data_IF_642159369512
#
_entry.id   IF_642159369512
#
_cell.length_a   1.000
_cell.length_b   1.000
_cell.length_c   1.000
_cell.angle_alpha   90.00
_cell.angle_beta   90.00
_cell.angle_gamma   90.00
#
_symmetry.space_group_name_H-M   'P 1'
#
loop_
_entity.id
_entity.type
_entity.pdbx_description
1 polymer ?
#
# COMPACT_ATOMS: atom_id res chain seq x y z
N UNK A 1 7.81 10.67 12.29
CA UNK A 1 6.68 11.49 11.74
C UNK A 1 6.95 11.28 10.30
N UNK A 2 6.19 10.51 9.72
CA UNK A 2 6.05 10.40 7.93
C UNK A 2 4.58 10.39 7.67
N UNK A 3 4.30 10.86 6.37
CA UNK A 3 2.78 10.97 5.58
C UNK A 3 2.53 10.05 4.54
N UNK A 4 1.28 9.51 3.99
CA UNK A 4 1.01 9.27 3.16
C UNK A 4 0.83 9.79 2.44
N UNK A 5 1.57 9.71 0.57
CA UNK A 5 1.79 10.29 -0.34
C UNK A 5 1.30 9.85 -1.43
N UNK A 6 0.41 9.82 -2.20
CA UNK A 6 0.48 9.11 -3.40
C UNK A 6 1.12 9.62 -4.99
N UNK A 7 1.49 10.70 -4.98
CA UNK A 7 2.00 12.03 -5.98
C UNK A 7 2.89 12.78 -5.08
N UNK A 8 3.44 13.61 -6.09
CA UNK A 8 4.41 14.82 -6.01
C UNK A 8 3.92 15.94 -5.26
N UNK A 9 2.76 16.33 -5.29
CA UNK A 9 2.30 17.31 -4.79
C UNK A 9 1.87 17.43 -3.61
N UNK A 10 1.14 16.29 -3.24
CA UNK A 10 1.26 15.62 -1.41
C UNK A 10 2.29 15.73 -0.67
N UNK A 11 3.29 15.21 -1.63
CA UNK A 11 4.43 14.97 -0.98
C UNK A 11 5.07 15.96 -0.22
N UNK A 12 5.18 17.09 -1.05
CA UNK A 12 5.68 18.05 -1.02
C UNK A 12 4.63 19.31 0.32
N UNK A 13 3.47 19.32 -0.02
CA UNK A 13 2.78 19.40 0.86
C UNK A 13 2.64 18.45 2.50
N UNK A 14 2.80 17.80 2.21
CA UNK A 14 4.03 16.78 3.78
C UNK A 14 4.80 17.02 4.51
N UNK A 15 5.78 17.26 3.13
CA UNK A 15 7.03 17.70 3.57
C UNK A 15 6.92 19.25 4.50
N UNK A 16 5.84 20.24 3.98
CA UNK A 16 5.80 21.38 4.45
C UNK A 16 5.03 21.73 5.58
N UNK A 17 4.15 20.49 6.18
CA UNK A 17 3.72 20.15 7.28
C UNK A 17 5.05 19.45 8.38
N UNK A 18 6.19 18.63 7.32
CA UNK A 18 7.15 18.78 8.79
C UNK A 18 7.21 17.43 8.92
N UNK A 19 6.65 16.09 8.12
CA UNK A 19 6.80 14.92 7.62
C UNK A 19 8.71 14.70 7.25
N UNK A 20 8.87 13.41 8.02
CA UNK A 20 10.47 13.14 7.48
C UNK A 20 10.45 12.38 6.89
N UNK A 21 9.10 11.76 5.84
CA UNK A 21 9.13 10.73 4.37
C UNK A 21 8.31 10.76 4.53
N UNK A 22 7.40 9.32 3.57
CA UNK A 22 6.27 9.08 3.28
C UNK A 22 6.58 7.54 3.74
N UNK A 23 5.55 7.32 4.44
CA UNK A 23 5.11 5.77 4.89
C UNK A 23 4.58 5.01 4.27
N UNK A 24 4.03 5.63 3.24
CA UNK A 24 2.98 4.98 2.27
C UNK A 24 2.54 5.67 1.21
N UNK A 25 3.29 5.14 -0.50
CA UNK A 25 3.01 5.07 -1.56
C UNK A 25 2.32 4.61 -1.90
N UNK A 26 0.83 4.77 -2.47
CA UNK A 26 0.06 3.87 -3.22
C UNK A 26 0.14 3.72 -4.66
N UNK A 27 0.51 2.31 -5.19
CA UNK A 27 1.22 2.87 -6.85
C UNK A 27 -0.48 2.86 -7.50
N UNK A 28 -1.18 1.99 -7.14
CA UNK A 28 -2.61 1.92 -7.91
C UNK A 28 -3.04 3.22 -8.20
N UNK A 29 -2.85 3.99 -7.32
CA UNK A 29 -3.62 5.30 -7.89
C UNK A 29 -2.96 6.33 -9.08
N UNK A 30 -1.34 5.95 -9.38
CA UNK A 30 -0.56 6.09 -10.46
C UNK A 30 -1.38 5.43 -12.01
N UNK A 31 -2.44 4.38 -11.55
CA UNK A 31 -2.86 3.99 -13.20
C UNK A 31 -4.50 4.45 -13.27
N UNK A 32 -5.19 5.66 -12.54
CA UNK A 32 -5.99 6.29 -12.29
C UNK A 32 -6.14 7.62 -13.80
N UNK A 33 -7.07 7.67 -14.11
CA UNK A 33 -6.90 9.21 -15.10
C UNK A 33 -6.62 8.52 -16.17
N UNK A 34 -5.95 9.10 -17.26
CA UNK A 34 -5.79 8.91 -18.73
C UNK A 34 -4.55 7.55 -18.79
N UNK A 35 -4.30 6.80 -17.61
CA UNK A 35 -3.16 5.88 -17.50
C UNK A 35 -4.35 4.47 -17.51
N UNK A 36 -5.65 4.58 -17.27
CA UNK A 36 -6.55 3.24 -16.81
C UNK A 36 -6.82 2.64 -18.09
N UNK A 37 -6.45 3.16 -19.64
CA UNK A 37 -6.61 2.56 -20.25
C UNK A 37 -5.45 1.60 -20.99
N UNK A 38 -4.16 1.79 -20.01
CA UNK A 38 -3.16 1.10 -20.39
C UNK A 38 -3.33 -0.14 -19.59
N UNK A 39 -3.41 -0.16 -18.40
CA UNK A 39 -3.79 -1.40 -17.13
C UNK A 39 -5.10 -1.58 -17.73
N UNK A 40 -5.38 -1.52 -18.37
CA UNK A 40 -6.92 -2.28 -18.72
C UNK A 40 -6.64 -2.97 -20.38
N UNK A 41 -5.88 -2.27 -20.98
CA UNK A 41 -5.56 -3.10 -22.20
C UNK A 41 -4.24 -4.60 -21.53
N UNK A 42 -3.48 -4.45 -20.44
CA UNK A 42 -2.94 -5.07 -19.99
C UNK A 42 -3.78 -6.46 -19.46
N UNK A 43 -4.76 -6.18 -18.70
CA UNK A 43 -5.55 -6.88 -18.21
C UNK A 43 -6.53 -7.49 -19.17
N UNK A 44 -6.92 -6.97 -20.28
CA UNK A 44 -8.25 -7.64 -21.11
C UNK A 44 -7.53 -8.33 -22.02
N UNK A 45 -5.63 -8.31 -22.57
CA UNK A 45 -5.60 -9.23 -23.44
C UNK A 45 -4.79 -9.97 -23.23
N UNK A 46 -4.91 -10.76 -24.25
CA UNK A 46 -4.04 -12.75 -23.73
C UNK A 46 -2.51 -12.40 -24.59
N UNK A 47 -2.74 -11.81 -25.58
CA UNK A 47 -1.48 -11.89 -26.58
C UNK A 47 -0.35 -11.15 -25.70
N UNK A 48 0.91 -11.46 -25.44
CA UNK A 48 2.12 -11.32 -24.90
C UNK A 48 2.80 -10.07 -25.47
N UNK A 49 2.74 -9.60 -27.02
CA UNK A 49 3.00 -8.47 -27.75
C UNK A 49 1.91 -7.06 -27.17
N UNK A 50 0.61 -7.30 -26.92
CA UNK A 50 -0.11 -6.58 -26.60
C UNK A 50 0.18 -5.97 -24.56
N UNK A 51 0.57 -6.68 -24.02
CA UNK A 51 1.01 -7.29 -22.70
C UNK A 51 2.03 -6.62 -22.30
N UNK A 52 3.08 -6.69 -23.00
CA UNK A 52 4.43 -6.00 -23.18
C UNK A 52 4.71 -4.74 -23.68
N UNK A 53 3.58 -4.24 -24.44
CA UNK A 53 3.71 -2.89 -24.95
C UNK A 53 3.19 -2.15 -24.10
N UNK A 54 1.88 -2.37 -23.20
CA UNK A 54 1.16 -1.90 -22.27
C UNK A 54 1.97 -1.80 -20.87
N UNK A 55 3.00 -2.78 -20.84
CA UNK A 55 3.78 -2.89 -19.62
C UNK A 55 4.79 -2.16 -19.31
N UNK A 56 5.30 -1.68 -20.37
CA UNK A 56 6.14 -0.94 -21.49
C UNK A 56 5.99 0.87 -21.13
N UNK A 57 4.47 1.06 -21.41
CA UNK A 57 4.17 2.33 -21.42
C UNK A 57 3.76 2.62 -19.68
N UNK A 58 3.42 1.71 -19.22
CA UNK A 58 3.03 1.78 -17.42
C UNK A 58 4.57 2.27 -16.88
N UNK A 59 5.72 1.38 -17.27
CA UNK A 59 6.89 1.46 -16.81
C UNK A 59 7.44 3.00 -16.75
N UNK A 60 7.11 3.62 -18.29
CA UNK A 60 7.79 5.06 -18.33
C UNK A 60 7.06 5.67 -17.83
N UNK A 61 5.60 5.70 -17.50
CA UNK A 61 4.66 6.79 -16.38
C UNK A 61 5.11 6.55 -15.30
N UNK A 62 5.33 5.75 -14.49
CA UNK A 62 5.61 5.25 -13.02
C UNK A 62 6.66 5.83 -12.71
N UNK A 63 7.67 5.60 -13.91
CA UNK A 63 9.38 6.10 -13.67
C UNK A 63 8.89 7.56 -13.58
N UNK A 64 8.06 8.36 -14.71
CA UNK A 64 8.32 9.98 -14.23
C UNK A 64 7.07 10.46 -12.76
N UNK A 65 6.44 9.35 -12.53
CA UNK A 65 5.72 9.90 -11.11
C UNK A 65 6.82 9.66 -9.92
N UNK A 66 7.92 8.26 -10.35
CA UNK A 66 8.70 8.37 -8.62
C UNK A 66 9.70 9.04 -8.64
N UNK A 67 10.37 9.92 -10.18
CA UNK A 67 11.10 10.86 -10.32
C UNK A 67 10.71 12.15 -9.86
N UNK A 68 9.50 12.61 -9.30
CA UNK A 68 8.94 13.52 -9.11
C UNK A 68 8.46 13.54 -7.55
N UNK A 69 8.01 12.32 -7.10
CA UNK A 69 8.07 12.33 -5.81
C UNK A 69 9.26 11.78 -4.66
N UNK A 70 10.34 11.37 -5.26
CA UNK A 70 11.36 11.25 -5.07
C UNK A 70 12.77 12.67 -4.73
N UNK A 71 12.30 13.49 -6.21
CA UNK A 71 12.65 14.91 -5.60
C UNK A 71 12.06 15.37 -4.45
N UNK A 72 10.79 15.57 -4.78
CA UNK A 72 9.97 16.54 -3.70
C UNK A 72 10.93 15.69 -2.37
N UNK A 73 10.75 14.68 -1.84
CA UNK A 73 11.31 14.02 -0.95
C UNK A 73 12.91 13.92 -0.60
N UNK A 74 13.50 14.92 -1.52
CA UNK A 74 15.13 14.04 -1.38
C UNK A 74 15.84 14.50 -0.72
N UNK A 75 16.78 13.41 -0.14
CA UNK A 75 17.14 12.36 1.50
C UNK A 75 16.64 12.26 2.75
N UNK A 76 14.76 11.74 2.23
CA UNK A 76 13.79 11.65 2.82
C UNK A 76 13.71 9.96 2.60
N UNK A 77 13.16 9.44 3.12
CA UNK A 77 12.37 8.02 2.99
C UNK A 77 11.04 7.72 2.23
N UNK A 78 11.08 7.21 1.60
CA UNK A 78 9.76 7.20 0.58
C UNK A 78 9.43 5.59 0.55
N UNK A 79 8.28 5.15 1.43
CA UNK A 79 8.02 3.90 1.27
C UNK A 79 6.99 3.61 0.41
N UNK A 80 7.25 3.02 -0.88
CA UNK A 80 6.42 2.39 -1.66
C UNK A 80 5.63 1.28 -1.94
N UNK A 81 4.19 1.26 -1.70
CA UNK A 81 4.05 -0.11 -1.91
C UNK A 81 3.29 -0.41 -2.93
N UNK A 82 4.03 -2.03 -3.43
CA UNK A 82 3.49 -2.59 -4.34
C UNK A 82 2.18 -2.83 -5.28
N UNK A 83 1.66 -2.91 -6.34
CA UNK A 83 0.33 -3.00 -6.32
C UNK A 83 -0.51 -3.54 -5.22
N UNK A 84 -1.65 -3.13 -5.20
CA UNK A 84 -2.15 -3.84 -4.21
C UNK A 84 -3.52 -4.75 -4.53
N UNK A 85 -4.68 -4.10 -5.33
CA UNK A 85 -6.09 -3.51 -5.31
C UNK A 85 -6.20 -5.24 -6.77
N UNK A 86 -7.17 -6.14 -6.30
CA UNK A 86 -7.31 -6.93 -7.56
C UNK A 86 -7.57 -5.90 -8.96
N UNK A 87 -7.02 -7.04 -10.21
CA UNK A 87 -7.65 -6.08 -11.57
C UNK A 87 -8.33 -5.98 -11.58
N UNK A 88 -9.32 -6.47 -11.43
CA UNK A 88 -10.83 -6.19 -12.15
C UNK A 88 -11.19 -4.44 -11.42
N UNK A 89 -10.63 -3.92 -10.40
CA UNK A 89 -10.89 -3.13 -9.92
C UNK A 89 -10.59 -1.77 -10.32
N UNK A 90 -9.65 -2.12 -11.69
CA UNK A 90 -9.47 -1.15 -12.66
C UNK A 90 -9.91 -0.94 -14.05
N UNK A 91 -11.27 -1.88 -13.83
CA UNK A 91 -11.98 -2.25 -14.90
C UNK A 91 -13.55 -1.33 -15.23
N UNK A 92 -14.47 -1.64 -15.91
CA UNK A 92 -15.57 -0.93 -16.07
C UNK A 92 -16.61 -1.58 -14.74
N UNK A 93 -17.53 -1.23 -14.31
CA UNK A 93 -18.23 -1.63 -13.59
C UNK A 93 -19.20 -2.34 -14.52
N UNK A 94 -19.37 -4.37 -14.12
CA UNK A 94 -20.33 -4.60 -15.12
C UNK A 94 -21.81 -3.88 -14.84
N UNK A 95 -21.78 -3.10 -13.81
CA UNK A 95 -23.48 -2.81 -13.89
C UNK A 95 -23.57 -0.94 -14.82
N UNK A 96 -22.40 -0.43 -15.10
CA UNK A 96 -22.20 0.16 -15.56
C UNK A 96 -22.36 -0.13 -17.38
N UNK A 97 -21.35 -1.00 -17.83
CA UNK A 97 -21.68 -1.58 -19.05
C UNK A 97 -23.08 -2.03 -19.57
N UNK A 98 -23.87 -2.69 -18.78
CA UNK A 98 -24.72 -3.30 -18.53
C UNK A 98 -26.20 -2.23 -19.35
N UNK A 99 -25.95 -1.16 -18.15
CA UNK A 99 -26.77 0.48 -18.44
C UNK A 99 -26.49 0.38 -19.82
N UNK A 100 -25.18 0.71 -20.23
CA UNK A 100 -24.61 1.02 -21.67
C UNK A 100 -25.29 0.01 -22.69
N UNK A 101 -25.28 -0.89 -22.26
CA UNK A 101 -25.51 -2.08 -23.82
C UNK A 101 -27.49 -1.76 -23.69
N UNK A 102 -27.81 -1.77 -22.66
CA UNK A 102 -29.67 -1.68 -23.11
C UNK A 102 -29.94 -0.43 -23.56
N UNK A 103 -28.95 0.99 -23.17
CA UNK A 103 -29.52 2.25 -24.15
C UNK A 103 -29.20 2.01 -25.40
N UNK A 104 -27.98 1.03 -25.88
CA UNK A 104 -27.31 1.09 -27.58
C UNK A 104 -28.68 0.31 -27.93
N UNK A 105 -29.15 -0.70 -27.58
CA UNK A 105 -30.01 -2.09 -27.82
C UNK A 105 -31.40 -1.35 -27.94
N UNK A 106 -32.22 0.20 -27.07
CA UNK A 106 -33.30 0.58 -27.31
C UNK A 106 -32.93 1.89 -29.04
N UNK A 107 -32.06 2.39 -28.63
CA UNK A 107 -31.54 3.52 -29.49
C UNK A 107 -30.88 2.51 -30.97
N UNK A 108 -31.35 1.74 -31.40
CA UNK A 108 -31.13 0.52 -32.34
C UNK A 108 -29.68 0.68 -33.17
N UNK A 109 -28.65 0.67 -31.48
CA UNK A 109 -27.18 0.96 -32.00
C UNK A 109 -26.77 0.19 -32.71
N UNK A 110 -25.52 -0.11 -32.79
CA UNK A 110 -24.29 -0.74 -33.60
C UNK A 110 -24.69 -2.15 -33.02
N UNK A 111 -24.92 -3.21 -33.78
CA UNK A 111 -25.00 -4.31 -33.45
C UNK A 111 -23.66 -4.91 -32.86
N UNK A 112 -22.49 -4.73 -33.82
CA UNK A 112 -21.15 -5.01 -33.72
C UNK A 112 -20.31 -4.70 -32.37
N UNK A 113 -21.01 -2.66 -31.81
CA UNK A 113 -20.62 -2.53 -30.72
C UNK A 113 -20.96 -3.05 -28.92
N UNK A 114 -22.26 -3.43 -29.59
CA UNK A 114 -23.12 -4.23 -28.23
C UNK A 114 -22.62 -5.52 -28.13
N UNK A 115 -22.32 -5.97 -29.31
CA UNK A 115 -21.27 -7.54 -28.84
C UNK A 115 -20.02 -7.34 -28.41
N UNK A 116 -19.37 -6.44 -28.63
CA UNK A 116 -18.41 -6.08 -27.85
C UNK A 116 -18.39 -5.90 -26.56
N UNK A 117 -18.97 -4.92 -26.20
CA UNK A 117 -19.37 -4.79 -25.01
C UNK A 117 -20.00 -5.56 -24.14
N UNK A 118 -20.40 -6.53 -24.65
CA UNK A 118 -21.19 -8.08 -23.87
C UNK A 118 -19.90 -8.92 -23.85
N UNK A 119 -19.13 -8.68 -24.68
CA UNK A 119 -17.69 -9.79 -24.52
C UNK A 119 -16.96 -9.86 -23.13
N UNK A 120 -16.84 -7.74 -23.26
CA UNK A 120 -15.92 -7.09 -22.45
C UNK A 120 -17.00 -7.43 -20.84
N UNK A 121 -17.88 -7.47 -20.84
CA UNK A 121 -19.01 -7.56 -19.86
C UNK A 121 -18.65 -9.28 -19.00
N UNK A 122 -18.43 -9.81 -19.81
CA UNK A 122 -18.36 -11.38 -19.60
C UNK A 122 -17.11 -12.11 -18.95
N UNK A 123 -16.06 -11.40 -19.81
CA UNK A 123 -14.69 -11.03 -19.06
C UNK A 123 -14.65 -10.40 -17.74
N UNK A 124 -14.99 -9.43 -17.80
CA UNK A 124 -14.77 -8.61 -16.13
C UNK A 124 -15.57 -9.34 -15.44
N UNK A 125 -17.20 -10.18 -15.68
CA UNK A 125 -17.82 -10.59 -14.56
C UNK A 125 -16.57 -12.59 -14.14
N UNK A 126 -15.88 -12.87 -14.99
CA UNK A 126 -15.52 -13.95 -14.85
C UNK A 126 -13.81 -13.62 -14.58
N UNK A 127 -13.72 -12.46 -14.05
CA UNK A 127 -12.76 -12.17 -13.24
C UNK A 127 -13.03 -11.25 -12.07
N UNK A 128 -13.91 -11.22 -11.80
CA UNK A 128 -14.54 -10.73 -10.10
C UNK A 128 -15.03 -11.65 -9.27
N UNK A 129 -14.11 -11.37 -8.09
CA UNK A 129 -14.48 -12.50 -7.39
C UNK A 129 -15.47 -12.21 -6.87
N UNK A 130 -15.93 -13.32 -5.76
CA UNK A 130 -16.83 -13.20 -4.61
C UNK A 130 -16.55 -11.96 -3.57
N UNK A 131 -14.80 -12.22 -2.60
CA UNK A 131 -14.68 -11.59 -1.71
C UNK A 131 -13.04 -10.83 -2.26
N UNK A 132 -13.09 -9.55 -2.88
CA UNK A 132 -11.96 -9.18 -3.18
C UNK A 132 -10.99 -8.48 -2.42
N UNK A 133 -11.23 -8.45 -1.52
CA UNK A 133 -10.38 -8.57 0.16
C UNK A 133 -9.38 -9.40 -0.02
N UNK A 134 -9.86 -10.76 0.31
CA UNK A 134 -9.26 -11.88 0.49
C UNK A 134 -8.60 -12.68 -0.89
N UNK A 135 -9.03 -12.12 -1.97
CA UNK A 135 -8.87 -13.06 -3.55
C UNK A 135 -7.64 -12.67 -4.07
N UNK A 136 -7.44 -12.35 -5.15
CA UNK A 136 -6.26 -12.04 -6.21
C UNK A 136 -5.96 -10.75 -6.12
N UNK A 137 -5.03 -10.62 -4.94
CA UNK A 137 -4.73 -9.05 -4.56
C UNK A 137 -3.22 -9.25 -4.15
N UNK A 138 -2.41 -7.88 -3.58
CA UNK A 138 -0.95 -7.78 -3.24
C UNK A 138 0.31 -8.57 -4.23
N UNK A 139 0.31 -9.15 -2.66
CA UNK A 139 1.79 -10.20 -3.34
C UNK A 139 1.31 -11.32 -4.32
N UNK A 140 0.11 -12.27 -4.01
CA UNK A 140 -0.39 -13.30 -4.27
C UNK A 140 -0.67 -12.69 -5.90
N UNK A 141 -1.41 -11.65 -6.50
CA UNK A 141 -0.98 -10.86 -7.30
C UNK A 141 -0.09 -11.04 -8.02
N UNK A 142 1.19 -10.03 -7.40
CA UNK A 142 2.54 -9.90 -7.98
C UNK A 142 3.26 -11.74 -8.12
N UNK A 143 2.78 -12.64 -7.67
CA UNK A 143 3.26 -13.84 -7.49
C UNK A 143 2.74 -14.80 -8.66
N UNK A 144 1.62 -14.46 -9.52
CA UNK A 144 0.56 -14.87 -10.42
C UNK A 144 0.92 -13.98 -11.71
N UNK A 145 1.55 -12.87 -11.52
CA UNK A 145 1.82 -12.50 -12.99
C UNK A 145 3.18 -11.47 -12.56
N UNK A 146 4.28 -12.07 -12.50
CA UNK A 146 5.33 -11.47 -12.27
C UNK A 146 5.87 -10.04 -12.89
N UNK A 147 5.47 -10.16 -14.03
CA UNK A 147 6.13 -9.05 -14.64
C UNK A 147 4.93 -7.80 -14.17
N UNK A 148 4.16 -7.58 -13.30
CA UNK A 148 3.78 -6.35 -12.64
C UNK A 148 5.00 -5.92 -11.69
N UNK A 149 5.08 -6.79 -10.46
CA UNK A 149 6.28 -6.30 -9.75
C UNK A 149 7.56 -5.69 -10.64
N UNK A 150 7.97 -6.57 -11.29
CA UNK A 150 9.23 -6.46 -12.11
C UNK A 150 9.47 -5.18 -12.46
N UNK A 151 8.42 -4.78 -13.18
CA UNK A 151 8.25 -3.46 -13.76
C UNK A 151 8.09 -2.18 -12.76
N UNK A 152 7.60 -2.31 -11.71
CA UNK A 152 7.15 -1.43 -10.47
C UNK A 152 8.70 -1.13 -9.71
N UNK A 153 9.37 -2.44 -9.92
CA UNK A 153 10.69 -2.28 -9.14
C UNK A 153 11.40 -1.30 -10.56
N UNK A 154 11.50 -1.92 -11.33
CA UNK A 154 12.30 -1.38 -12.43
C UNK A 154 12.06 0.25 -12.32
N UNK A 155 11.16 0.72 -12.55
CA UNK A 155 10.42 2.02 -12.50
C UNK A 155 11.13 3.10 -11.04
N UNK A 156 10.88 1.73 -10.20
CA UNK A 156 11.25 2.31 -8.79
C UNK A 156 12.95 2.92 -9.25
N UNK A 157 13.74 1.84 -9.57
CA UNK A 157 15.25 1.83 -9.36
C UNK A 157 15.95 2.49 -10.38
N UNK A 158 14.70 3.15 -11.70
CA UNK A 158 15.18 4.03 -12.67
C UNK A 158 15.24 5.29 -12.03
N UNK A 159 13.75 5.66 -11.50
CA UNK A 159 13.92 6.69 -10.92
C UNK A 159 15.08 7.36 -10.07
N UNK A 160 15.86 6.00 -9.03
CA UNK A 160 16.51 6.71 -8.30
C UNK A 160 17.79 6.81 -8.47
N UNK A 161 18.23 6.13 -9.48
CA UNK A 161 19.18 5.81 -10.51
C UNK A 161 19.50 7.45 -11.09
N UNK A 162 18.83 7.77 -12.13
CA UNK A 162 18.53 8.95 -12.65
C UNK A 162 18.99 10.24 -11.65
N UNK A 163 18.11 9.90 -10.46
CA UNK A 163 18.14 11.69 -9.85
C UNK A 163 19.60 11.21 -8.82
N UNK A 164 20.37 9.88 -8.38
CA UNK A 164 21.50 10.19 -8.16
C UNK A 164 22.51 10.69 -9.40
N UNK A 165 22.07 10.72 -10.25
CA UNK A 165 22.99 11.04 -11.57
C UNK A 165 22.92 12.34 -11.76
N UNK A 166 21.65 13.06 -11.03
CA UNK A 166 21.56 14.75 -10.97
C UNK A 166 22.23 14.99 -9.65
N UNK A 167 22.60 14.31 -8.71
CA UNK A 167 23.37 14.65 -7.45
C UNK A 167 22.57 14.93 -6.31
N UNK A 168 21.42 14.05 -6.53
CA UNK A 168 20.24 13.96 -5.29
C UNK A 168 20.49 12.37 -4.68
N UNK A 169 19.44 12.99 -3.47
CA UNK A 169 19.80 11.63 -2.61
C UNK A 169 18.64 11.11 -2.50
N UNK A 170 17.85 10.13 -3.18
CA UNK A 170 16.54 9.72 -3.28
C UNK A 170 16.64 8.18 -2.48
N UNK A 171 15.89 7.86 -1.60
CA UNK A 171 15.41 6.90 -0.36
C UNK A 171 14.54 6.32 -0.65
N UNK A 172 14.55 5.42 -1.55
CA UNK A 172 12.84 4.53 -1.47
C UNK A 172 13.08 3.36 -1.14
N UNK A 173 11.80 2.89 -0.58
CA UNK A 173 12.37 1.78 0.37
C UNK A 173 10.83 0.82 -0.06
N UNK A 174 11.03 -0.26 -0.79
CA UNK A 174 9.96 -1.06 -1.33
C UNK A 174 9.28 -1.90 -0.60
N UNK A 175 7.91 -1.74 -0.57
CA UNK A 175 7.00 -2.35 0.95
C UNK A 175 6.30 -3.35 0.06
N UNK A 176 6.27 -4.67 0.00
CA UNK A 176 5.44 -5.95 -0.33
C UNK A 176 4.23 -6.02 0.40
N UNK A 177 2.31 -5.93 -0.16
CA UNK A 177 1.74 -6.27 0.22
C UNK A 177 0.98 -7.07 0.96
N UNK A 178 0.19 -7.38 1.62
CA UNK A 178 -0.51 -8.85 1.66
C UNK A 178 -0.26 -9.89 2.16
N UNK A 179 1.27 -10.01 2.80
CA UNK A 179 2.07 -11.08 3.04
C UNK A 179 1.55 -12.03 3.85
N UNK A 180 1.37 -13.55 3.77
CA UNK A 180 0.72 -14.27 5.31
C UNK A 180 1.84 -15.20 5.46
N UNK A 181 2.87 -15.50 4.74
CA UNK A 181 3.48 -16.91 4.74
C UNK A 181 4.94 -16.08 4.54
N UNK A 182 6.04 -16.44 4.72
CA UNK A 182 7.33 -16.05 4.71
C UNK A 182 7.76 -16.39 3.09
N UNK A 183 7.54 -17.49 2.66
CA UNK A 183 7.58 -17.69 1.19
C UNK A 183 7.52 -16.65 0.19
N UNK A 184 6.22 -16.02 0.50
CA UNK A 184 5.31 -15.04 -0.46
C UNK A 184 6.36 -13.86 -0.66
N UNK A 185 6.88 -13.91 0.57
CA UNK A 185 7.89 -12.27 0.97
C UNK A 185 9.65 -12.54 0.17
N UNK A 186 10.28 -13.96 0.45
CA UNK A 186 10.99 -14.46 -0.20
C UNK A 186 10.97 -14.47 -1.63
N UNK A 187 9.80 -14.91 -2.11
CA UNK A 187 9.99 -14.83 -3.71
C UNK A 187 9.62 -13.46 -4.28
N UNK A 188 9.30 -11.95 -3.53
CA UNK A 188 9.03 -10.95 -4.13
C UNK A 188 10.14 -10.47 -4.06
N UNK A 189 10.82 -10.68 -2.74
CA UNK A 189 12.24 -9.97 -2.38
C UNK A 189 12.79 -10.39 -3.16
N UNK A 190 13.23 -11.67 -3.47
CA UNK A 190 14.68 -11.78 -4.62
C UNK A 190 13.82 -10.93 -5.60
N UNK A 191 12.50 -11.30 -6.50
CA UNK A 191 12.14 -10.66 -8.07
C UNK A 191 12.79 -8.91 -7.94
N UNK A 192 12.56 -8.68 -6.58
CA UNK A 192 13.04 -6.91 -6.54
C UNK A 192 14.16 -6.77 -6.38
N UNK A 193 15.09 -7.69 -5.59
CA UNK A 193 16.58 -7.64 -5.61
C UNK A 193 17.57 -8.02 -6.84
N UNK A 194 16.80 -8.85 -7.51
CA UNK A 194 17.33 -9.36 -8.87
C UNK A 194 17.13 -8.23 -9.66
N UNK A 195 16.04 -7.64 -10.02
CA UNK A 195 15.29 -6.44 -10.78
C UNK A 195 16.37 -5.15 -10.17
N UNK A 196 16.45 -4.39 -8.90
CA UNK A 196 17.34 -3.60 -8.43
C UNK A 196 18.78 -3.69 -9.06
N UNK A 197 18.98 -5.13 -9.22
CA UNK A 197 20.86 -5.08 -9.48
C UNK A 197 20.98 -5.11 -10.94
N UNK A 198 20.12 -5.51 -12.09
CA UNK A 198 19.76 -5.20 -13.42
C UNK A 198 19.62 -4.00 -13.35
N UNK A 199 19.24 -3.08 -12.61
CA UNK A 199 18.82 -1.80 -13.21
C UNK A 199 20.16 -0.87 -12.92
N UNK A 200 21.19 -1.27 -11.40
CA UNK A 200 22.05 -0.75 -10.96
C UNK A 200 23.24 -0.89 -12.17
N UNK A 201 23.29 -1.93 -13.02
CA UNK A 201 24.47 -2.82 -13.74
C UNK A 201 23.86 -1.90 -14.90
N UNK A 202 22.75 -1.89 -15.49
CA UNK A 202 22.39 -1.22 -16.89
C UNK A 202 22.83 0.54 -16.54
N UNK A 203 22.55 1.04 -15.45
CA UNK A 203 22.70 2.14 -15.20
C UNK A 203 24.18 3.29 -14.66
N UNK A 204 25.05 2.12 -14.11
CA UNK A 204 26.21 1.90 -13.83
C UNK A 204 26.39 2.75 -12.16
N UNK A 205 25.39 2.68 -11.60
CA UNK A 205 25.26 3.35 -10.14
C UNK A 205 25.16 2.34 -9.12
N UNK A 206 25.05 2.50 -7.99
CA UNK A 206 24.82 1.43 -6.52
C UNK A 206 24.04 1.95 -6.32
N UNK A 207 22.99 1.14 -6.25
CA UNK A 207 21.53 1.10 -5.42
C UNK A 207 20.79 0.09 -4.02
N UNK A 208 20.96 1.19 -3.19
CA UNK A 208 20.54 0.41 -1.79
C UNK A 208 19.08 0.87 -1.89
N UNK A 209 18.24 -0.33 -1.95
CA UNK A 209 16.92 0.13 -1.90
C UNK A 209 16.16 -1.28 -1.04
N UNK A 210 15.95 -0.67 0.66
CA UNK A 210 15.44 -2.27 1.50
C UNK A 210 14.14 -2.38 0.79
N UNK A 211 13.78 -3.63 0.82
CA UNK A 211 12.74 -4.22 1.07
C UNK A 211 11.63 -4.61 1.95
N UNK A 212 10.80 -4.38 2.31
CA UNK A 212 9.79 -4.47 3.34
C UNK A 212 8.72 -5.09 2.62
N UNK A 213 7.96 -5.72 4.33
CA UNK A 213 6.17 -5.96 4.21
C UNK A 213 5.29 -4.99 4.81
N UNK A 214 4.45 -5.20 4.61
CA UNK A 214 2.78 -4.37 5.10
C UNK A 214 2.72 -6.27 6.48
N UNK A 215 2.42 -5.48 7.31
CA UNK A 215 1.74 -6.09 8.29
C UNK A 215 0.31 -5.93 8.33
N UNK A 216 -0.43 -6.75 7.71
CA UNK A 216 -1.88 -6.63 7.45
C UNK A 216 -2.83 -7.50 7.73
N UNK A 217 -2.54 -9.05 8.11
CA UNK A 217 -3.16 -10.13 8.23
C UNK A 217 -2.75 -10.77 9.50
N UNK A 218 -3.41 -11.09 10.67
CA UNK A 218 -3.46 -12.01 11.83
C UNK A 218 -2.60 -12.67 11.72
N UNK A 219 -2.54 -13.39 10.70
CA UNK A 219 -1.28 -15.12 10.00
C UNK A 219 -0.23 -14.40 10.23
N UNK A 220 0.69 -13.24 9.50
CA UNK A 220 1.39 -12.55 9.43
C UNK A 220 2.27 -12.31 10.59
N UNK A 221 1.48 -11.28 11.62
CA UNK A 221 1.33 -10.48 12.88
C UNK A 221 1.28 -12.40 14.00
N UNK A 222 1.13 -13.26 14.06
CA UNK A 222 1.63 -13.93 14.65
C UNK A 222 2.56 -15.06 13.85
N UNK A 223 3.40 -14.67 13.05
CA UNK A 223 4.42 -15.64 12.39
C UNK A 223 5.34 -14.43 12.12
N UNK A 224 5.99 -12.86 12.73
CA UNK A 224 6.31 -12.05 12.11
C UNK A 224 8.09 -12.33 12.89
N UNK A 225 8.28 -13.33 13.34
CA UNK A 225 9.16 -13.60 13.38
C UNK A 225 10.58 -14.46 11.96
N UNK A 226 9.24 -15.28 11.44
CA UNK A 226 9.51 -15.93 10.13
C UNK A 226 10.14 -14.77 9.16
N UNK A 227 8.94 -13.76 9.23
CA UNK A 227 8.81 -12.61 8.18
C UNK A 227 9.90 -11.98 8.15
N UNK A 228 10.59 -11.35 9.78
CA UNK A 228 11.20 -10.34 10.15
C UNK A 228 12.22 -11.11 9.86
N UNK A 229 12.44 -12.11 10.02
CA UNK A 229 14.40 -12.86 9.28
C UNK A 229 14.43 -12.44 8.09
N UNK A 230 13.70 -12.13 7.42
CA UNK A 230 13.60 -11.95 5.36
C UNK A 230 13.11 -10.88 5.24
N UNK A 231 12.85 -9.72 6.11
CA UNK A 231 12.46 -8.26 6.27
C UNK A 231 13.30 -7.48 6.40
N UNK A 232 13.93 -5.75 5.53
CA UNK A 232 14.32 -4.85 6.21
C UNK A 232 13.76 -3.47 7.20
N UNK A 233 12.36 -4.09 6.66
CA UNK A 233 11.04 -3.39 7.66
C UNK A 233 9.70 -3.61 7.35
N UNK A 234 8.77 -3.44 8.62
CA UNK A 234 7.87 -4.06 8.84
C UNK A 234 6.90 -2.70 8.46
N UNK A 235 5.86 -2.63 7.84
CA UNK A 235 4.47 -1.19 7.85
C UNK A 235 3.36 -1.89 8.10
N UNK A 236 2.41 -1.53 9.89
CA UNK A 236 1.57 -2.18 9.91
C UNK A 236 -0.02 -1.34 9.18
N UNK A 237 -0.34 -2.59 8.15
CA UNK A 237 -0.97 -2.18 7.37
C UNK A 237 -2.50 -1.76 8.59
N UNK A 238 -2.84 -1.67 9.64
CA UNK A 238 -4.35 -1.66 10.31
C UNK A 238 -5.48 -1.30 9.98
N UNK A 239 -6.01 -0.74 8.63
CA UNK A 239 -6.95 -0.90 7.64
C UNK A 239 -7.43 -2.27 7.59
N UNK A 240 -6.93 -3.11 7.01
CA UNK A 240 -6.48 -4.62 6.56
C UNK A 240 -6.82 -5.36 7.45
N UNK A 241 -6.03 -5.10 8.68
CA UNK A 241 -5.43 -5.77 9.78
C UNK A 241 -6.60 -5.49 10.77
N UNK A 242 -7.65 -4.27 11.04
CA UNK A 242 -8.84 -4.44 11.78
C UNK A 242 -9.92 -5.27 10.82
N UNK A 243 -9.93 -5.09 9.52
CA UNK A 243 -10.79 -5.71 9.15
C UNK A 243 -10.87 -7.00 9.01
N UNK A 244 -9.64 -7.82 8.92
CA UNK A 244 -9.39 -9.61 9.01
C UNK A 244 -9.37 -9.86 10.40
N UNK A 245 -9.25 -8.79 11.82
CA UNK A 245 -9.31 -9.28 12.77
C UNK A 245 -10.71 -9.42 13.42
N UNK A 246 -11.32 -8.61 13.03
CA UNK A 246 -12.94 -8.40 13.10
C UNK A 246 -14.16 -9.19 12.63
N UNK A 247 -13.25 -9.62 11.06
CA UNK A 247 -14.15 -9.97 10.03
C UNK A 247 -15.17 -9.01 9.51
N UNK A 248 -14.96 -8.16 9.25
CA UNK A 248 -15.75 -6.86 9.08
C UNK A 248 -15.73 -6.65 7.40
N UNK A 249 -15.88 -6.23 7.00
CA UNK A 249 -15.62 -5.35 5.54
C UNK A 249 -16.25 -3.52 6.09
N UNK A 250 -14.93 -3.21 5.72
CA UNK A 250 -15.13 -1.77 6.61
C UNK A 250 -16.25 -1.01 5.71
N UNK A 251 -16.21 -0.93 4.29
CA UNK A 251 -17.01 -0.68 3.33
C UNK A 251 -19.09 -0.83 3.47
N UNK A 252 -18.91 -2.08 4.02
CA UNK A 252 -20.31 -2.79 4.64
C UNK A 252 -20.64 -2.18 5.57
N UNK A 253 -20.00 -2.29 6.54
CA UNK A 253 -19.90 -2.09 7.40
C UNK A 253 -20.43 -0.76 8.53
N UNK A 254 -19.34 0.11 7.83
CA UNK A 254 -19.57 1.62 8.42
C UNK A 254 -20.61 2.45 8.46
N UNK A 255 -21.42 1.92 7.62
CA UNK A 255 -22.97 2.91 7.04
C UNK A 255 -23.94 1.39 7.79
N UNK A 256 -24.04 0.15 7.78
CA UNK A 256 -25.34 -0.42 8.06
C UNK A 256 -24.85 -0.44 9.49
N UNK A 257 -24.28 -1.72 10.66
CA UNK A 257 -24.36 -1.86 11.62
C UNK A 257 -23.43 -1.28 12.92
N UNK A 258 -22.43 -0.63 12.00
CA UNK A 258 -21.39 0.24 12.76
C UNK A 258 -22.29 0.89 13.88
N UNK A 259 -23.16 2.06 13.34
CA UNK A 259 -23.85 3.05 14.25
C UNK A 259 -24.53 2.36 15.20
N UNK A 260 -25.58 1.22 15.09
CA UNK A 260 -26.15 0.21 16.44
C UNK A 260 -25.24 0.09 17.04
N UNK A 261 -24.00 -0.66 17.09
CA UNK A 261 -23.73 -1.39 17.75
C UNK A 261 -22.86 -0.27 19.18
N UNK A 262 -22.21 0.91 18.43
CA UNK A 262 -22.02 2.19 18.98
C UNK A 262 -23.08 2.85 19.83
N UNK A 263 -24.69 2.67 19.38
CA UNK A 263 -25.52 3.31 19.81
C UNK A 263 -26.01 2.35 21.27
N UNK A 264 -25.85 0.82 20.92
CA UNK A 264 -26.11 -0.11 21.67
C UNK A 264 -24.87 -0.05 22.91
N UNK A 265 -23.46 0.20 22.73
CA UNK A 265 -22.50 0.21 23.66
C UNK A 265 -21.98 -1.25 23.67
N UNK A 266 -22.11 -1.97 22.52
CA UNK A 266 -21.89 -2.78 21.85
C UNK A 266 -20.22 -2.66 21.45
N UNK A 267 -19.70 -1.56 20.41
CA UNK A 267 -18.29 -1.20 20.17
C UNK A 267 -18.29 0.23 21.47
N UNK A 268 -17.38 0.24 21.83
CA UNK A 268 -16.73 1.66 22.91
C UNK A 268 -16.77 2.71 21.83
N UNK A 269 -16.16 2.47 20.74
CA UNK A 269 -15.99 3.50 19.35
C UNK A 269 -15.51 2.70 17.88
N UNK A 270 -15.57 3.80 16.82
CA UNK A 270 -15.25 2.91 15.91
C UNK A 270 -14.13 2.46 15.65
N UNK A 271 -14.37 1.20 15.38
CA UNK A 271 -12.63 0.50 15.48
C UNK A 271 -11.70 0.98 14.48
N UNK A 272 -12.63 1.11 12.99
CA UNK A 272 -11.64 1.76 12.05
C UNK A 272 -11.35 3.26 11.98
N UNK A 273 -11.69 3.90 13.29
CA UNK A 273 -11.54 5.62 13.72
C UNK A 273 -10.16 5.88 14.78
N UNK A 274 -10.17 4.27 15.53
CA UNK A 274 -9.18 4.63 16.68
C UNK A 274 -8.94 3.10 16.76
N UNK A 275 -7.58 2.83 16.78
CA UNK A 275 -6.99 1.38 16.91
C UNK A 275 -7.69 0.17 18.48
N UNK A 276 -8.71 -0.22 17.85
CA UNK A 276 -8.81 -1.75 18.69
C UNK A 276 -8.11 -2.17 19.76
N UNK A 277 -8.08 -2.16 20.93
CA UNK A 277 -6.72 -2.89 21.77
C UNK A 277 -6.89 -4.48 21.34
N UNK A 278 -7.55 -5.36 20.26
CA UNK A 278 -7.74 -6.51 20.12
C UNK A 278 -6.62 -6.54 18.92
N UNK A 279 -7.04 -5.57 18.13
CA UNK A 279 -6.08 -5.03 17.16
C UNK A 279 -4.25 -4.59 17.13
N UNK A 280 -4.73 -3.45 18.46
CA UNK A 280 -3.75 -2.93 19.27
C UNK A 280 -1.92 -4.34 19.54
N UNK A 281 -2.89 -5.24 20.26
CA UNK A 281 -2.45 -7.02 20.95
C UNK A 281 -1.44 -7.50 19.34
N UNK A 282 -2.06 -7.63 18.51
CA UNK A 282 -1.26 -8.12 17.33
C UNK A 282 -0.63 -7.44 16.21
N UNK A 283 -0.39 -5.56 16.65
CA UNK A 283 0.32 -4.97 16.40
C UNK A 283 1.80 -4.98 17.11
N UNK A 284 1.50 -5.32 18.82
CA UNK A 284 2.86 -5.53 20.11
C UNK A 284 3.27 -6.78 19.51
N UNK A 285 2.44 -7.81 19.03
CA UNK A 285 3.20 -9.20 18.94
C UNK A 285 3.64 -9.30 17.70
N UNK A 286 3.28 -8.66 16.61
CA UNK A 286 4.43 -8.37 15.17
C UNK A 286 5.32 -7.54 15.24
N UNK A 287 5.28 -6.57 16.40
CA UNK A 287 6.57 -6.09 16.60
C UNK A 287 7.76 -6.97 17.55
N UNK A 288 7.15 -7.38 18.47
CA UNK A 288 8.24 -8.05 19.23
C UNK A 288 8.40 -9.61 18.07
N UNK A 289 7.94 -10.29 17.59
CA UNK A 289 8.08 -11.29 16.85
C UNK A 289 9.30 -11.02 15.89
N UNK A 290 8.63 -9.41 14.91
CA UNK A 290 9.75 -9.04 13.59
C UNK A 290 10.83 -9.11 14.64
N UNK A 291 11.08 -8.06 15.86
CA UNK A 291 12.65 -7.92 16.16
C UNK A 291 13.15 -9.34 16.97
N UNK A 292 12.47 -10.53 17.25
CA UNK A 292 13.26 -12.19 17.66
C UNK A 292 13.74 -12.53 15.58
N UNK A 293 13.06 -12.09 14.94
CA UNK A 293 13.76 -12.36 13.62
C UNK A 293 14.45 -11.43 12.90
N UNK A 294 14.21 -10.37 13.35
CA UNK A 294 15.46 -9.21 12.84
C UNK A 294 15.60 -7.95 13.81
N UNK A 295 16.90 -8.25 14.71
CA UNK A 295 16.54 -7.32 16.10
C UNK A 295 16.89 -5.43 15.86
N UNK A 296 17.52 -5.38 14.20
CA UNK A 296 17.66 -4.10 13.65
C UNK A 296 15.94 -3.79 12.89
N UNK A 297 14.98 -4.31 12.69
CA UNK A 297 14.02 -4.18 11.79
C UNK A 297 13.41 -3.02 12.28
N UNK A 298 13.15 -2.02 11.68
CA UNK A 298 12.52 -0.70 11.52
C UNK A 298 10.65 -0.97 11.85
N UNK A 299 10.01 -0.65 12.49
CA UNK A 299 8.50 -0.82 12.66
C UNK A 299 7.91 0.36 12.40
N UNK A 300 6.35 0.47 11.62
CA UNK A 300 5.76 1.76 11.54
C UNK A 300 4.47 1.24 11.22
N UNK A 301 3.71 2.02 11.24
CA UNK A 301 2.16 2.13 10.54
C UNK A 301 1.99 2.89 9.68
N UNK A 302 0.93 2.55 8.74
CA UNK A 302 0.22 3.70 7.82
C UNK A 302 -0.92 3.90 7.28
N UNK A 303 -1.67 2.95 8.11
CA UNK A 303 -3.01 2.57 8.28
C UNK A 303 -3.70 4.14 8.81
N UNK A 304 -5.39 4.33 8.59
CA UNK A 304 -5.64 5.63 9.19
C UNK A 304 -5.51 5.65 10.19
N UNK A 305 -5.47 4.99 11.42
CA UNK A 305 -4.78 5.15 12.63
C UNK A 305 -3.59 5.89 13.41
N UNK A 306 -2.83 5.80 11.94
CA UNK A 306 -1.58 6.61 12.32
C UNK A 306 -1.63 8.05 12.27
N UNK A 307 -3.27 8.43 12.25
CA UNK A 307 -3.42 9.95 12.05
C UNK A 307 -4.55 10.72 13.69
N UNK A 308 -4.55 9.53 14.24
CA UNK A 308 -5.75 9.11 15.47
C UNK A 308 -5.05 9.52 16.63
N UNK A 309 -5.18 10.73 16.97
CA UNK A 309 -4.20 11.39 18.47
C UNK A 309 -3.70 9.89 19.52
N UNK A 310 -4.87 9.05 19.46
CA UNK A 310 -5.22 7.80 20.58
C UNK A 310 -4.64 6.30 20.49
N UNK A 311 -4.65 6.53 19.05
CA UNK A 311 -3.67 5.62 18.37
C UNK A 311 -2.61 5.76 18.27
N UNK A 312 -1.65 7.09 17.78
CA UNK A 312 -0.51 7.38 17.86
C UNK A 312 0.45 6.87 19.40
N UNK A 313 -0.69 7.41 20.38
CA UNK A 313 0.04 7.30 21.83
C UNK A 313 0.17 5.68 22.14
N UNK A 314 -1.16 4.82 21.26
CA UNK A 314 -0.76 3.37 21.71
C UNK A 314 0.74 3.13 21.27
N UNK A 315 0.41 3.41 19.77
CA UNK A 315 1.84 2.53 19.05
C UNK A 315 2.98 3.19 19.71
N UNK A 316 3.51 4.67 20.32
CA UNK A 316 4.14 4.71 20.95
C UNK A 316 4.96 3.86 21.35
N UNK A 317 3.34 3.24 22.73
CA UNK A 317 3.52 2.42 23.89
C UNK A 317 4.22 1.18 23.66
N UNK A 318 3.94 0.99 22.26
CA UNK A 318 4.01 -0.38 21.74
C UNK A 318 5.44 -0.13 20.87
N UNK A 319 6.05 0.56 20.65
CA UNK A 319 7.42 0.80 20.27
C UNK A 319 7.56 1.08 19.14
N UNK A 320 6.42 1.52 17.94
CA UNK A 320 6.50 1.64 16.81
C UNK A 320 7.59 3.23 16.13
N UNK A 321 8.92 2.85 15.20
CA UNK A 321 9.59 3.61 15.20
C UNK A 321 8.86 4.55 14.69
N UNK A 322 7.86 4.70 13.60
CA UNK A 322 7.31 6.03 12.95
C UNK A 322 5.92 5.55 12.87
N UNK A 323 4.83 6.72 12.81
CA UNK A 323 3.58 6.54 12.71
C UNK A 323 3.84 7.36 10.70
N UNK A 324 2.76 6.83 10.20
CA UNK A 324 2.39 7.52 8.73
C UNK A 324 0.58 7.72 8.69
N UNK A 325 0.44 9.02 8.33
CA UNK A 325 -1.01 9.44 7.75
C UNK A 325 -0.74 9.93 6.76
N UNK A 326 -2.40 10.67 6.22
CA UNK A 326 -2.74 11.28 5.25
C UNK A 326 -1.76 12.88 5.64
N UNK A 327 -1.12 13.83 4.32
CA UNK A 327 -1.13 15.05 4.71
C UNK A 327 -1.62 16.25 6.02
N UNK A 328 -2.78 16.37 6.34
CA UNK A 328 -3.64 17.04 6.70
C UNK A 328 -3.17 17.01 8.18
N UNK A 329 -3.41 15.77 8.15
CA UNK A 329 -3.16 14.87 9.75
C UNK A 329 -2.01 15.00 10.24
N UNK A 330 -0.99 15.25 9.84
CA UNK A 330 0.96 15.54 10.04
C UNK A 330 0.75 16.14 11.61
N UNK A 331 0.54 17.52 11.34
CA UNK A 331 0.40 18.35 12.73
C UNK A 331 0.22 17.57 13.39
N UNK A 332 -1.38 17.34 13.73
CA UNK A 332 -1.72 16.72 15.07
C UNK A 332 -0.96 15.84 15.24
N UNK A 333 -0.51 14.43 14.33
CA UNK A 333 -0.09 13.09 14.75
C UNK A 333 1.37 13.44 15.26
N UNK A 334 1.99 14.48 15.26
CA UNK A 334 2.96 15.20 15.70
C UNK A 334 3.10 15.65 17.49
N UNK A 335 2.04 16.55 16.87
CA UNK A 335 1.47 17.03 18.52
C UNK A 335 1.26 15.80 19.43
N UNK A 336 0.87 14.80 19.00
CA UNK A 336 0.31 13.58 19.89
C UNK A 336 1.45 12.54 20.45
N UNK A 337 2.42 12.40 19.51
CA UNK A 337 3.57 11.88 19.63
C UNK A 337 4.30 12.33 20.59
N UNK A 338 4.34 13.61 20.22
CA UNK A 338 5.13 14.86 21.36
C UNK A 338 4.76 14.39 22.87
N UNK A 339 3.16 14.68 22.89
CA UNK A 339 2.32 14.10 24.14
C UNK A 339 2.88 12.96 24.50
N UNK A 340 2.92 11.76 23.62
CA UNK A 340 3.26 10.46 24.26
C UNK A 340 4.62 10.38 25.03
N UNK A 341 5.98 10.74 24.19
CA UNK A 341 7.20 11.27 24.52
C UNK A 341 7.24 12.02 26.10
N UNK A 342 6.09 12.97 26.09
CA UNK A 342 6.59 13.93 27.53
C UNK A 342 6.43 13.17 28.62
N UNK A 343 4.94 12.78 28.35
CA UNK A 343 4.01 11.58 29.53
C UNK A 343 5.18 10.12 29.60
N UNK A 344 5.86 9.67 29.23
CA UNK A 344 6.70 8.77 29.28
C UNK A 344 7.37 9.46 30.53
N UNK A 345 8.61 10.60 29.87
CA UNK A 345 9.48 11.60 30.52
C UNK A 345 9.85 11.47 32.04
N UNK A 346 7.93 12.25 32.05
CA UNK A 346 7.00 12.20 32.87
C UNK A 346 7.08 11.42 33.92
N UNK A 347 6.36 10.38 33.46
CA UNK A 347 6.54 8.73 34.18
C UNK A 347 7.56 8.79 34.98
N UNK A 348 8.66 8.42 34.48
CA UNK A 348 9.36 8.26 35.02
C UNK A 348 10.89 9.22 35.90
N UNK A 349 10.04 10.00 36.22
CA UNK A 349 10.31 11.24 37.15
C UNK A 349 10.07 11.22 38.17
N UNK A 350 8.39 10.39 38.17
CA UNK A 350 7.35 10.24 39.68
C UNK A 350 7.76 8.90 40.09
N UNK A 351 8.61 8.03 39.99
CA UNK A 351 9.33 6.96 41.05
C UNK A 351 10.42 7.41 41.26
N UNK A 352 11.11 8.36 41.23
CA UNK A 352 12.40 8.96 41.96
C UNK A 352 12.08 9.72 42.81
#
# INVERSE_FOLDING_TARGET
>A
MRANADNPEDAELSRGFGAEGIGLCRTEHMFLGDRKQIIQTFILNEDPAVREKAVGELLAAQTGDFLGMFRAMDGLPVIVRLLDPPLHEFLESPRALDVEIAKLEAAGGDKALIAEKRMLMEQIDGMSEANPMLGLRGCRLGIVYPILPVMQVRAIATACAELQKEGLNPKPEIMIPLVSVVAELEKLRKVAEDTIAEVAAEQGVELDIPVGTMIELPRAAVTADEIGAVADFFSFGTNDLTQTTFGFSRDDVEAEFVPQYLAERLLPYNPFATIDPGVAKLVEMGVELGHKGNPDLVCGVCGEHGGDPDSVKTFHTIGLDYVSCSPYRVPLARLAAGQAALAEKMGDGRDK
#
